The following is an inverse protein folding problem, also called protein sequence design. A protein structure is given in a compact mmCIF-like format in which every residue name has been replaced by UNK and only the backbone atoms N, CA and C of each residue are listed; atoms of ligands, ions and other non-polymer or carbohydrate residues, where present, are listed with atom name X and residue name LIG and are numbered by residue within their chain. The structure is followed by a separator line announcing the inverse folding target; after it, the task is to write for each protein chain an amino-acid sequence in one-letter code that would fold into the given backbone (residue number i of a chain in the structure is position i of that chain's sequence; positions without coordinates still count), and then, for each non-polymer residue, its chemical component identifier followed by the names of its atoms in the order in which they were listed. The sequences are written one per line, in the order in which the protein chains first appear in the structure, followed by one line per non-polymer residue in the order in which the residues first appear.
data_IF_388660529239
#
_entry.id   IF_388660529239
#
_cell.length_a   1.000
_cell.length_b   1.000
_cell.length_c   1.000
_cell.angle_alpha   90.00
_cell.angle_beta   90.00
_cell.angle_gamma   90.00
#
_symmetry.space_group_name_H-M   'P 1'
#
loop_
_entity.id
_entity.type
_entity.pdbx_description
1 polymer ?
#
# COMPACT_ATOMS: atom_id res chain seq x y z
N UNK A 1 -11.80 12.78 8.95
CA UNK A 1 -10.34 13.61 9.70
C UNK A 1 -10.92 15.06 9.73
N UNK A 2 -10.91 15.81 10.42
CA UNK A 2 -10.94 17.37 10.38
C UNK A 2 -9.66 18.21 9.30
N UNK A 3 -8.39 17.55 10.30
CA UNK A 3 -6.99 18.07 9.37
C UNK A 3 -6.60 16.64 9.16
N UNK A 4 -5.93 17.32 8.01
CA UNK A 4 -4.96 16.49 6.99
C UNK A 4 -3.40 16.79 6.70
N UNK A 5 -2.28 16.26 6.96
CA UNK A 5 -1.09 17.06 6.84
C UNK A 5 -0.38 16.37 6.24
N UNK A 6 0.53 16.49 5.01
CA UNK A 6 0.99 15.03 4.36
C UNK A 6 2.34 16.12 3.72
N UNK A 7 3.74 15.20 3.45
CA UNK A 7 4.84 15.50 3.13
C UNK A 7 5.19 14.44 2.23
N UNK A 8 5.99 14.65 0.72
CA UNK A 8 6.95 13.24 0.70
C UNK A 8 7.81 14.49 -0.44
N UNK A 9 9.13 13.62 -0.05
CA UNK A 9 10.13 14.06 -0.76
C UNK A 9 10.82 12.41 -1.80
N UNK A 10 11.16 13.40 -2.73
CA UNK A 10 11.55 12.59 -3.79
C UNK A 10 13.08 12.73 -4.42
N UNK A 11 13.94 11.48 -4.35
CA UNK A 11 14.85 11.52 -4.86
C UNK A 11 14.82 10.57 -6.24
N UNK A 12 15.68 11.19 -7.07
CA UNK A 12 16.31 10.36 -8.37
C UNK A 12 18.08 9.84 -8.04
N UNK A 13 18.15 8.73 -8.08
CA UNK A 13 19.34 7.91 -7.68
C UNK A 13 20.14 7.68 -9.13
N UNK A 14 21.16 7.20 -9.02
CA UNK A 14 21.81 6.59 -9.85
C UNK A 14 21.48 5.50 -10.64
N UNK A 15 21.47 4.90 -11.59
CA UNK A 15 20.82 3.39 -12.39
C UNK A 15 19.45 3.30 -12.25
N UNK A 16 18.94 4.37 -12.67
CA UNK A 16 17.47 4.50 -12.74
C UNK A 16 16.59 4.06 -11.61
N UNK A 17 17.42 4.24 -10.40
CA UNK A 17 16.57 4.37 -9.38
C UNK A 17 15.76 5.49 -8.84
N UNK A 18 14.73 5.50 -8.24
CA UNK A 18 14.05 7.00 -7.04
C UNK A 18 13.86 6.28 -5.97
N UNK A 19 13.94 7.35 -5.06
CA UNK A 19 13.70 6.92 -3.40
C UNK A 19 12.60 8.21 -2.79
N UNK A 20 11.56 7.16 -2.33
CA UNK A 20 10.67 8.13 -1.78
C UNK A 20 10.25 8.37 -0.29
N UNK A 21 10.70 9.11 0.71
CA UNK A 21 10.34 9.19 2.34
C UNK A 21 9.02 10.17 2.39
N UNK A 22 8.41 9.86 2.96
CA UNK A 22 6.97 10.51 3.30
C UNK A 22 6.45 10.25 4.68
N UNK A 23 6.12 11.28 5.11
CA UNK A 23 4.59 11.55 6.41
C UNK A 23 3.78 12.09 6.62
N UNK A 24 2.64 11.54 6.61
CA UNK A 24 1.22 11.68 6.85
C UNK A 24 0.95 12.27 7.95
N UNK A 25 0.16 13.18 8.49
CA UNK A 25 -0.80 13.44 9.79
C UNK A 25 -2.05 13.17 9.38
N UNK A 26 -3.07 12.30 10.28
CA UNK A 26 -4.06 12.57 10.12
C UNK A 26 -4.63 13.15 11.45
N UNK A 27 -5.74 14.09 11.76
CA UNK A 27 -6.21 14.25 12.90
C UNK A 27 -7.89 14.45 12.64
N UNK A 28 -8.24 13.35 13.72
CA UNK A 28 -9.86 13.02 13.65
C UNK A 28 -10.35 13.89 15.01
N UNK A 29 -9.56 14.80 15.60
CA UNK A 29 -10.36 15.62 16.64
C UNK A 29 -10.00 14.71 18.16
N UNK A 30 -10.95 13.10 17.88
CA UNK A 30 -10.48 12.17 18.78
C UNK A 30 -9.34 11.67 19.04
N UNK A 31 -8.38 11.39 17.58
CA UNK A 31 -7.71 10.29 17.70
C UNK A 31 -6.12 11.14 17.08
N UNK A 32 -5.09 10.83 16.70
CA UNK A 32 -4.39 11.26 15.99
C UNK A 32 -3.52 9.94 15.35
N UNK A 33 -2.69 10.16 13.89
CA UNK A 33 -2.46 8.97 13.53
C UNK A 33 -1.54 9.83 12.12
N UNK A 34 -0.32 8.96 12.53
CA UNK A 34 1.16 9.73 11.75
C UNK A 34 1.12 8.96 10.57
N UNK A 35 1.47 8.61 9.61
CA UNK A 35 1.82 7.38 8.64
C UNK A 35 3.21 8.22 8.45
N UNK A 36 4.19 6.97 7.80
CA UNK A 36 5.29 6.88 7.66
C UNK A 36 4.91 6.57 5.95
N UNK A 37 6.32 6.57 5.70
CA UNK A 37 5.79 5.65 3.63
C UNK A 37 7.88 5.73 3.47
N UNK A 38 7.63 4.89 2.79
CA UNK A 38 9.18 5.01 1.84
C UNK A 38 8.98 3.70 1.01
N UNK A 39 9.42 4.59 0.22
CA UNK A 39 9.68 3.55 -1.35
C UNK A 39 10.68 3.69 -1.83
N UNK A 40 10.99 2.60 -2.82
CA UNK A 40 11.90 2.35 -3.59
C UNK A 40 11.34 1.91 -4.70
N UNK A 41 11.94 2.71 -5.98
CA UNK A 41 11.21 2.19 -7.37
C UNK A 41 12.04 2.43 -8.18
N UNK A 42 12.54 1.32 -9.02
CA UNK A 42 13.31 1.22 -10.28
C UNK A 42 13.12 0.73 -11.52
N UNK A 43 13.29 1.93 -12.50
CA UNK A 43 12.86 2.18 -13.80
C UNK A 43 14.21 0.75 -14.86
N UNK A 44 13.77 -0.15 -15.40
CA UNK A 44 14.65 -1.23 -16.25
C UNK A 44 13.66 -1.16 -17.27
N UNK A 45 14.80 -0.94 -18.43
CA UNK A 45 14.21 -0.81 -19.76
C UNK A 45 12.30 -0.43 -19.43
N UNK A 46 11.63 -1.09 -20.23
CA UNK A 46 10.08 -1.37 -20.11
C UNK A 46 9.44 -1.66 -18.79
N UNK A 47 10.04 -1.85 -17.90
CA UNK A 47 9.55 -2.52 -16.80
C UNK A 47 9.72 -1.45 -15.62
N UNK A 48 8.64 -1.14 -14.82
CA UNK A 48 8.69 -0.35 -13.65
C UNK A 48 8.63 -1.40 -12.24
N UNK A 49 9.33 -1.20 -11.45
CA UNK A 49 9.31 -2.02 -9.96
C UNK A 49 9.45 -0.88 -8.91
N UNK A 50 8.20 -1.30 -7.92
CA UNK A 50 8.15 -0.78 -6.91
C UNK A 50 8.06 -1.39 -5.54
N UNK A 51 8.62 -0.70 -4.35
CA UNK A 51 8.48 -1.77 -3.46
C UNK A 51 8.55 0.11 -2.22
N UNK A 52 7.25 -0.45 -1.67
CA UNK A 52 6.46 0.51 -0.67
C UNK A 52 5.91 0.12 0.54
N UNK A 53 6.29 1.04 1.28
CA UNK A 53 6.31 0.59 2.72
C UNK A 53 5.50 1.41 3.78
N UNK A 54 4.70 1.14 4.55
CA UNK A 54 3.78 2.40 5.66
C UNK A 54 4.22 1.40 6.54
N UNK A 55 4.20 2.58 7.88
CA UNK A 55 4.60 2.34 9.44
C UNK A 55 3.74 3.15 10.02
N UNK A 56 2.47 2.96 10.79
CA UNK A 56 1.39 3.99 11.35
C UNK A 56 1.64 3.26 13.04
N UNK A 57 2.35 3.70 13.55
CA UNK A 57 2.39 4.12 14.92
C UNK A 57 1.18 4.15 16.06
N UNK A 58 0.84 3.32 16.40
CA UNK A 58 -0.01 3.18 17.70
C UNK A 58 -0.17 3.06 18.69
N UNK A 59 -0.51 3.13 20.46
CA UNK A 59 -0.40 2.87 21.30
C UNK A 59 -0.24 1.59 21.64
N UNK A 60 -1.39 0.50 20.37
CA UNK A 60 -1.09 -0.96 21.08
C UNK A 60 0.18 -1.70 20.16
N UNK A 61 1.01 -0.73 19.49
CA UNK A 61 1.76 -1.08 18.67
C UNK A 61 1.62 -0.73 17.18
N UNK A 62 2.60 -1.10 16.27
CA UNK A 62 2.85 -0.27 14.87
C UNK A 62 2.48 -1.18 13.76
N UNK A 63 1.51 -0.70 13.18
CA UNK A 63 0.53 -1.55 12.00
C UNK A 63 2.11 -1.14 10.62
N UNK A 64 1.95 -2.08 9.95
CA UNK A 64 3.16 -1.87 8.87
C UNK A 64 2.59 -2.24 7.47
N UNK A 65 2.70 -2.21 6.70
CA UNK A 65 2.00 -2.54 5.61
C UNK A 65 3.77 -2.53 4.07
N UNK A 66 3.66 -3.72 3.27
CA UNK A 66 4.52 -3.72 1.99
C UNK A 66 3.65 -3.75 1.09
N UNK A 67 3.90 -2.99 -0.16
CA UNK A 67 3.45 -3.02 -1.30
C UNK A 67 4.41 -3.45 -2.87
N UNK A 68 4.05 -4.35 -3.12
CA UNK A 68 4.81 -4.42 -4.61
C UNK A 68 4.46 -4.37 -5.53
N UNK A 69 4.99 -3.56 -6.77
CA UNK A 69 4.03 -3.18 -7.63
C UNK A 69 5.62 -3.60 -9.02
N UNK A 70 5.19 -4.30 -10.11
CA UNK A 70 5.81 -4.47 -11.21
C UNK A 70 4.57 -4.35 -12.40
N UNK A 71 4.95 -3.12 -12.99
CA UNK A 71 4.41 -2.86 -14.57
C UNK A 71 5.73 -2.81 -15.70
N UNK A 72 4.66 -3.28 -16.40
CA UNK A 72 5.12 -3.32 -17.87
C UNK A 72 4.37 -1.99 -18.66
N UNK A 73 5.53 -1.47 -19.60
CA UNK A 73 4.51 -0.52 -20.62
C UNK A 73 4.98 -1.08 -21.88
N UNK A 74 4.09 -0.76 -23.05
CA UNK A 74 3.94 -1.11 -23.72
C UNK A 74 4.04 -0.25 -24.86
N UNK A 75 5.29 0.39 -25.32
CA UNK A 75 5.17 1.72 -26.14
C UNK A 75 4.89 3.21 -25.91
N UNK A 76 4.29 2.82 -24.93
CA UNK A 76 4.21 4.35 -24.25
C UNK A 76 3.88 4.55 -22.64
N UNK A 77 3.72 5.57 -21.68
CA UNK A 77 3.75 5.23 -20.26
C UNK A 77 1.61 4.75 -20.26
N UNK A 78 1.35 5.34 -21.51
CA UNK A 78 -0.84 5.25 -21.08
C UNK A 78 -0.93 3.67 -21.40
N UNK A 79 0.19 2.82 -22.00
CA UNK A 79 0.27 1.48 -22.21
C UNK A 79 0.92 0.72 -21.43
N UNK A 80 0.04 -0.27 -20.57
CA UNK A 80 0.70 -1.09 -19.85
C UNK A 80 0.06 -1.96 -18.94
N UNK A 81 0.45 -3.43 -18.21
CA UNK A 81 0.30 -4.19 -17.97
C UNK A 81 0.73 -4.04 -16.22
N UNK A 82 0.27 -4.19 -15.23
CA UNK A 82 0.51 -4.59 -13.66
C UNK A 82 0.35 -5.52 -13.10
N UNK A 83 1.23 -5.60 -12.14
CA UNK A 83 0.99 -6.87 -11.42
C UNK A 83 1.61 -6.00 -10.04
N UNK A 84 0.24 -6.27 -8.90
CA UNK A 84 0.45 -5.80 -7.43
C UNK A 84 0.65 -6.61 -6.20
N UNK A 85 0.74 -6.69 -5.22
CA UNK A 85 1.13 -7.21 -4.19
C UNK A 85 1.09 -6.43 -3.24
N UNK A 86 0.66 -6.95 -2.31
CA UNK A 86 0.21 -6.15 -0.84
C UNK A 86 0.56 -7.35 0.31
N UNK A 87 0.71 -6.67 1.13
CA UNK A 87 1.04 -6.84 2.57
C UNK A 87 0.99 -6.46 3.78
N UNK A 88 0.16 -6.20 4.69
CA UNK A 88 -0.12 -6.17 5.97
C UNK A 88 -0.01 -6.54 7.62
N UNK A 89 0.16 -6.11 8.21
CA UNK A 89 -0.04 -6.33 9.82
C UNK A 89 -0.20 -5.46 10.49
N UNK A 90 -1.27 -5.35 10.92
CA UNK A 90 -2.06 -4.68 11.66
C UNK A 90 -2.38 -5.23 13.70
N UNK A 91 -1.24 -4.78 14.60
CA UNK A 91 -1.57 -5.10 15.91
C UNK A 91 -2.49 -4.65 16.14
N UNK A 92 -3.66 -5.68 17.10
CA UNK A 92 -4.68 -5.28 18.03
C UNK A 92 -4.34 -5.63 19.48
N UNK A 93 -5.48 -4.65 20.25
CA UNK A 93 -5.09 -5.08 21.71
C UNK A 93 -6.00 -5.37 21.94
N UNK A 94 -6.20 -6.51 22.93
CA UNK A 94 -7.38 -7.59 23.26
C UNK A 94 -7.16 -7.73 24.88
N UNK A 95 -8.17 -7.25 25.73
CA UNK A 95 -8.25 -7.60 26.76
C UNK A 95 -8.32 -9.39 27.40
N UNK A 96 -7.58 -9.53 27.88
CA UNK A 96 -7.94 -10.67 28.31
C UNK A 96 -8.60 -10.75 29.83
N UNK A 97 -10.26 -11.89 30.30
CA UNK A 97 -10.60 -12.10 31.26
C UNK A 97 -9.84 -11.92 32.36
N UNK A 98 -8.67 -11.56 32.77
CA UNK A 98 -7.90 -11.69 33.98
C UNK A 98 -6.87 -10.50 34.09
N UNK A 99 -7.57 -9.42 33.16
CA UNK A 99 -6.98 -7.93 33.19
C UNK A 99 -5.80 -7.51 32.44
N UNK A 100 -5.42 -8.59 31.83
CA UNK A 100 -3.93 -8.70 31.56
C UNK A 100 -4.61 -8.35 29.74
N UNK A 101 -3.37 -7.35 29.01
CA UNK A 101 -3.75 -6.65 27.98
C UNK A 101 -2.79 -7.23 27.01
N UNK A 102 -3.08 -8.34 26.29
CA UNK A 102 -2.53 -9.06 25.16
C UNK A 102 -2.75 -8.42 23.90
N UNK A 103 -1.43 -8.44 22.91
CA UNK A 103 -1.30 -7.61 21.84
C UNK A 103 -1.48 -8.91 20.84
N UNK A 104 -2.19 -8.84 19.41
CA UNK A 104 -2.55 -10.25 18.59
C UNK A 104 -2.38 -9.35 16.98
N UNK A 105 -1.10 -9.51 16.32
CA UNK A 105 -0.85 -9.24 14.91
C UNK A 105 -2.10 -9.57 14.03
N UNK A 106 -2.79 -9.15 13.41
CA UNK A 106 -3.57 -9.50 12.01
C UNK A 106 -3.63 -9.28 10.85
N UNK A 107 -3.02 -10.20 10.29
CA UNK A 107 -2.46 -10.25 8.96
C UNK A 107 -3.15 -10.17 8.09
N UNK A 108 -2.72 -9.72 6.53
CA UNK A 108 -3.74 -9.54 5.62
C UNK A 108 -2.36 -9.32 4.02
N UNK A 109 -3.18 -9.91 3.42
CA UNK A 109 -2.51 -9.83 1.55
C UNK A 109 -3.39 -9.82 0.38
N UNK A 110 -3.16 -9.06 -0.19
CA UNK A 110 -3.51 -9.18 -1.47
C UNK A 110 -3.04 -8.99 -2.87
N UNK A 111 -3.30 -10.00 -3.96
CA UNK A 111 -2.75 -10.11 -5.23
C UNK A 111 -4.01 -9.01 -6.19
N UNK A 112 -3.32 -8.37 -7.18
CA UNK A 112 -4.53 -8.10 -8.35
C UNK A 112 -3.64 -7.56 -9.97
N UNK A 113 -3.99 -7.59 -10.84
CA UNK A 113 -3.40 -7.30 -12.09
C UNK A 113 -4.41 -6.06 -12.81
N UNK A 114 -3.61 -5.09 -12.54
CA UNK A 114 -4.38 -3.71 -13.56
C UNK A 114 -3.75 -4.03 -14.93
N UNK A 115 -4.34 -3.40 -15.97
CA UNK A 115 -3.74 -2.88 -17.40
C UNK A 115 -4.81 -1.66 -17.69
N UNK A 116 -3.98 -0.75 -18.67
CA UNK A 116 -4.62 0.14 -19.71
C UNK A 116 -3.68 0.24 -21.13
N UNK A 117 -4.87 0.63 -21.81
CA UNK A 117 -4.28 0.83 -23.09
C UNK A 117 -5.02 2.10 -23.49
N UNK A 118 -4.30 3.40 -24.30
CA UNK A 118 -4.91 4.19 -25.05
C UNK A 118 -5.52 3.95 -26.57
N UNK A 119 -6.88 4.01 -26.60
CA UNK A 119 -7.67 3.98 -27.63
C UNK A 119 -6.98 5.02 -28.92
N UNK A 120 -7.16 6.09 -28.41
CA UNK A 120 -6.56 7.50 -29.06
C UNK A 120 -5.88 8.32 -28.13
N UNK A 121 -5.28 9.71 -28.33
CA UNK A 121 -4.43 9.95 -27.87
C UNK A 121 -5.43 10.94 -26.21
N UNK A 122 -6.36 10.56 -26.39
CA UNK A 122 -7.63 10.92 -25.58
C UNK A 122 -8.43 10.12 -24.86
N UNK A 123 -8.83 9.16 -25.30
CA UNK A 123 -9.55 7.91 -25.17
C UNK A 123 -8.60 6.94 -24.58
N UNK A 124 -8.97 6.12 -23.13
CA UNK A 124 -7.97 5.14 -22.59
C UNK A 124 -9.48 4.17 -22.21
N UNK A 125 -8.39 2.67 -22.50
CA UNK A 125 -9.54 1.68 -21.55
C UNK A 125 -8.37 0.86 -20.73
N UNK A 126 -9.51 0.54 -19.60
CA UNK A 126 -8.53 -0.32 -18.89
C UNK A 126 -9.12 -0.91 -17.82
N UNK A 127 -8.67 -2.13 -17.18
CA UNK A 127 -9.67 -2.77 -16.39
C UNK A 127 -8.54 -3.30 -14.82
N UNK A 128 -8.68 -3.67 -13.90
CA UNK A 128 -8.21 -4.39 -12.73
C UNK A 128 -8.81 -5.62 -12.37
N UNK A 129 -8.48 -6.60 -11.95
CA UNK A 129 -9.11 -7.94 -11.59
C UNK A 129 -7.94 -8.40 -9.91
N UNK A 130 -8.57 -8.37 -9.15
CA UNK A 130 -7.86 -8.52 -7.44
C UNK A 130 -8.80 -9.69 -6.53
N UNK A 131 -7.71 -9.98 -5.83
CA UNK A 131 -8.02 -10.92 -4.46
C UNK A 131 -7.49 -10.11 -3.22
N UNK A 132 -8.23 -10.17 -2.03
CA UNK A 132 -7.50 -10.32 -0.95
C UNK A 132 -8.17 -10.99 0.47
N UNK A 133 -7.32 -11.14 1.47
CA UNK A 133 -7.18 -11.96 2.02
C UNK A 133 -7.37 -11.35 3.72
N UNK A 134 -8.00 -10.90 4.60
CA UNK A 134 -7.73 -10.51 6.03
C UNK A 134 -8.18 -11.25 7.21
N UNK A 135 -6.80 -11.30 8.03
CA UNK A 135 -7.72 -11.43 9.48
C UNK A 135 -8.19 -11.11 10.24
N UNK A 136 -9.42 -12.02 10.91
CA UNK A 136 -9.78 -10.85 12.09
C UNK A 136 -9.54 -12.02 13.16
N UNK A 137 -9.98 -11.36 14.38
CA UNK A 137 -9.75 -12.19 15.16
C UNK A 137 -10.90 -13.27 15.72
N UNK A 138 -11.46 -13.92 14.98
CA UNK A 138 -12.66 -14.43 15.19
C UNK A 138 -13.09 -15.09 13.87
N UNK A 139 -12.82 -14.45 12.19
CA UNK A 139 -12.82 -15.21 11.50
C UNK A 139 -11.36 -15.02 10.33
N UNK A 140 -11.78 -15.22 9.08
CA UNK A 140 -10.85 -14.66 8.27
C UNK A 140 -11.91 -14.05 7.24
N UNK A 141 -11.42 -12.76 6.16
CA UNK A 141 -12.48 -12.70 5.22
C UNK A 141 -11.55 -12.45 4.20
N UNK A 142 -12.48 -12.82 3.05
CA UNK A 142 -11.91 -13.44 1.64
C UNK A 142 -13.06 -11.96 0.59
N UNK A 143 -12.26 -11.34 0.08
CA UNK A 143 -12.41 -10.62 -1.18
C UNK A 143 -12.33 -10.96 -2.44
N UNK A 144 -12.96 -10.77 -3.46
CA UNK A 144 -13.14 -10.76 -4.98
C UNK A 144 -13.11 -8.93 -5.69
N UNK A 145 -12.48 -9.05 -6.19
CA UNK A 145 -12.78 -7.09 -6.67
C UNK A 145 -12.70 -7.24 -8.98
N UNK A 146 -13.37 -6.69 -9.14
CA UNK A 146 -13.23 -6.83 -10.72
C UNK A 146 -13.91 -5.51 -11.21
#
# INVERSE_FOLDING_TARGET
PEYRFGVSLYKSLPSAFELEAGMRYLDFGTSKTDIYTVSLTKYLGSYLFTARTYLVPSSGGTSKSLNLVTRRYFGTAESYLSLNGGYGAAPTEIESSSGAITIVALDSWSISIDGQYPLSETWFIGGNVGFDSSEYLNFTRERFSA
#
